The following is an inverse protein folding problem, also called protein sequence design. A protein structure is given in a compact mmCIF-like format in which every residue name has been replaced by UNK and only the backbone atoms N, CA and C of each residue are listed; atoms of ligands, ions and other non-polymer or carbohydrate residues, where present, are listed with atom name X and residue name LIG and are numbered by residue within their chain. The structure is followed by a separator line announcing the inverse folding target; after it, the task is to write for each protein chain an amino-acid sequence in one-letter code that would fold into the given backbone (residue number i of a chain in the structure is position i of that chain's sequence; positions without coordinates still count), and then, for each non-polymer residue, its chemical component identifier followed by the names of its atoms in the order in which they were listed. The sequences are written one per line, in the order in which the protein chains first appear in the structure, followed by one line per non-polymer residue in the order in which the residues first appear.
data_IF_597982425853
#
_entry.id   IF_597982425853
#
_cell.length_a   1.000
_cell.length_b   1.000
_cell.length_c   1.000
_cell.angle_alpha   90.00
_cell.angle_beta   90.00
_cell.angle_gamma   90.00
#
_symmetry.space_group_name_H-M   'P 1'
#
loop_
_entity.id
_entity.type
_entity.pdbx_description
1 polymer ?
#
# COMPACT_ATOMS: atom_id res chain seq x y z
N UNK A 1 12.10 10.76 0.09
CA UNK A 1 11.07 10.38 -0.03
C UNK A 1 10.58 9.07 0.83
N UNK A 2 11.27 8.47 2.03
CA UNK A 2 11.01 7.46 2.69
C UNK A 2 10.70 8.14 3.82
N UNK A 3 11.22 9.13 4.48
CA UNK A 3 10.62 9.76 5.93
C UNK A 3 9.29 10.44 5.63
N UNK A 4 8.45 10.25 4.19
CA UNK A 4 6.95 10.93 3.67
C UNK A 4 5.97 9.54 3.84
N UNK A 5 7.01 8.59 3.67
CA UNK A 5 6.27 6.95 3.55
C UNK A 5 5.65 6.73 5.13
N UNK A 6 7.28 6.87 5.60
CA UNK A 6 7.03 6.92 7.24
C UNK A 6 5.58 7.95 8.09
N UNK A 7 6.05 9.03 7.91
CA UNK A 7 5.04 9.74 7.94
C UNK A 7 3.19 8.88 7.94
N UNK A 8 3.13 8.98 6.54
CA UNK A 8 2.06 8.44 6.16
C UNK A 8 1.58 7.31 6.87
N UNK A 9 2.37 6.30 7.26
CA UNK A 9 2.02 5.21 7.62
C UNK A 9 1.64 5.65 9.35
N UNK A 10 2.38 6.63 9.83
CA UNK A 10 2.04 6.94 11.32
C UNK A 10 0.43 7.40 11.70
N UNK A 11 0.95 8.59 10.63
CA UNK A 11 -0.69 8.94 10.41
C UNK A 11 -2.23 8.40 10.39
N UNK A 12 -1.75 6.94 9.33
CA UNK A 12 -2.99 6.10 8.82
C UNK A 12 -3.18 5.15 10.13
N UNK A 13 -2.18 4.62 10.81
CA UNK A 13 -1.84 4.12 12.42
C UNK A 13 -2.57 4.53 13.22
N UNK A 14 -2.54 6.03 13.55
CA UNK A 14 -2.94 6.76 14.44
C UNK A 14 -4.50 7.02 14.07
N UNK A 15 -4.94 7.09 12.98
CA UNK A 15 -6.07 7.33 12.39
C UNK A 15 -7.26 5.95 12.49
N UNK A 16 -6.64 4.59 11.86
CA UNK A 16 -7.45 3.75 12.12
C UNK A 16 -7.37 2.76 13.73
N UNK A 17 -6.36 3.15 14.65
CA UNK A 17 -5.85 2.60 15.73
C UNK A 17 -5.46 1.15 15.48
N UNK A 18 -4.71 0.65 14.83
CA UNK A 18 -4.58 -0.15 14.18
C UNK A 18 -2.51 -0.40 14.23
N UNK A 19 -2.53 -1.45 14.67
CA UNK A 19 -0.86 -2.03 14.80
C UNK A 19 -0.40 -2.25 13.64
N UNK A 20 1.28 -1.93 12.74
CA UNK A 20 1.93 -2.51 12.31
C UNK A 20 2.00 -3.56 12.16
N UNK A 21 2.24 -4.65 13.19
CA UNK A 21 2.51 -5.82 13.15
C UNK A 21 1.74 -6.63 12.42
N UNK A 22 0.06 -6.04 12.11
CA UNK A 22 -0.86 -6.63 11.54
C UNK A 22 -0.87 -6.81 10.34
N UNK A 23 -0.48 -5.15 9.31
CA UNK A 23 0.19 -5.31 7.92
C UNK A 23 1.33 -5.62 7.87
N UNK A 24 2.33 -6.25 8.35
CA UNK A 24 3.29 -6.88 7.99
C UNK A 24 3.40 -8.12 8.50
N UNK A 25 2.42 -8.59 9.29
CA UNK A 25 1.97 -10.66 8.96
C UNK A 25 1.14 -10.31 8.17
N UNK A 26 0.18 -9.72 7.57
CA UNK A 26 -0.58 -10.04 6.53
C UNK A 26 -0.30 -10.26 5.29
N UNK A 27 0.81 -9.07 4.47
CA UNK A 27 1.74 -9.00 3.89
C UNK A 27 2.80 -10.05 3.86
N UNK A 28 3.36 -10.52 4.73
CA UNK A 28 3.92 -11.94 4.74
C UNK A 28 3.46 -12.71 4.60
N UNK A 29 2.17 -13.22 4.67
CA UNK A 29 1.37 -13.98 4.30
C UNK A 29 1.32 -14.21 2.84
N UNK A 30 1.04 -13.25 2.07
CA UNK A 30 1.32 -13.31 0.30
C UNK A 30 2.89 -12.80 -0.13
N UNK A 31 3.98 -12.71 0.24
CA UNK A 31 5.44 -12.86 0.45
C UNK A 31 5.84 -13.28 -0.70
N UNK A 32 5.21 -14.49 -0.92
CA UNK A 32 5.94 -15.74 -2.17
C UNK A 32 5.22 -15.32 -3.48
N UNK A 33 3.88 -14.61 -3.28
CA UNK A 33 3.10 -14.19 -4.41
C UNK A 33 3.67 -12.98 -4.91
N UNK A 34 3.58 -12.25 -4.14
CA UNK A 34 4.10 -10.69 -4.28
C UNK A 34 5.66 -11.02 -5.06
N UNK A 35 6.17 -11.62 -4.73
CA UNK A 35 7.82 -11.79 -5.43
C UNK A 35 7.74 -12.58 -6.38
N UNK A 36 6.54 -13.54 -6.81
CA UNK A 36 6.64 -13.93 -7.86
C UNK A 36 6.58 -13.39 -9.16
N UNK A 37 5.51 -11.76 -8.62
CA UNK A 37 5.04 -11.02 -9.63
C UNK A 37 6.44 -10.09 -10.19
N UNK A 38 7.37 -10.11 -9.55
CA UNK A 38 8.94 -9.72 -9.95
C UNK A 38 9.62 -10.49 -10.50
N UNK A 39 9.92 -9.74 -12.00
CA UNK A 39 11.58 -10.53 -12.64
C UNK A 39 12.74 -9.98 -12.37
N UNK A 40 13.91 -10.08 -11.27
CA UNK A 40 15.23 -9.71 -11.31
C UNK A 40 15.16 -9.80 -9.78
N UNK A 41 16.50 -9.04 -10.16
CA UNK A 41 17.16 -9.45 -8.92
C UNK A 41 17.31 -8.45 -7.45
N UNK A 42 16.13 -7.16 -7.62
CA UNK A 42 15.50 -6.43 -6.88
C UNK A 42 14.65 -7.22 -5.53
N UNK A 43 13.87 -7.92 -6.28
CA UNK A 43 13.41 -8.79 -4.96
C UNK A 43 14.07 -10.29 -4.81
N UNK A 44 14.67 -10.61 -5.34
CA UNK A 44 15.69 -11.64 -5.24
C UNK A 44 16.98 -11.31 -4.32
N UNK A 45 17.38 -9.83 -4.02
CA UNK A 45 18.44 -9.70 -2.98
C UNK A 45 18.01 -9.08 -2.02
N UNK A 46 16.48 -8.94 -1.72
CA UNK A 46 16.08 -8.65 -0.04
C UNK A 46 15.68 -9.70 0.56
N UNK A 47 15.73 -9.27 1.79
CA UNK A 47 15.58 -10.29 2.89
C UNK A 47 14.31 -10.32 2.66
N UNK A 48 13.03 -11.39 3.33
CA UNK A 48 11.69 -11.29 3.85
C UNK A 48 11.20 -10.39 4.05
N UNK A 49 12.11 -10.06 5.32
CA UNK A 49 11.69 -8.68 6.51
C UNK A 49 11.81 -7.08 5.67
N UNK A 50 12.55 -6.75 5.11
CA UNK A 50 12.76 -5.96 4.01
C UNK A 50 12.01 -5.74 2.99
N UNK A 51 11.82 -7.09 2.25
CA UNK A 51 10.94 -7.16 1.12
C UNK A 51 9.58 -6.84 1.76
N UNK A 52 8.75 -6.96 2.83
CA UNK A 52 7.74 -6.93 3.25
C UNK A 52 7.39 -5.65 3.95
N UNK A 53 8.37 -5.01 4.64
CA UNK A 53 8.71 -3.24 5.51
C UNK A 53 8.27 -2.66 4.09
N UNK A 54 8.65 -3.27 2.72
CA UNK A 54 8.34 -2.12 1.76
C UNK A 54 7.47 -2.43 1.13
N UNK A 55 6.90 -3.03 0.93
CA UNK A 55 5.63 -3.52 0.41
C UNK A 55 4.62 -3.01 1.42
N UNK A 56 4.60 -2.92 3.07
CA UNK A 56 3.98 -1.91 3.51
C UNK A 56 4.12 -0.64 3.28
N UNK A 57 5.40 -0.14 3.47
CA UNK A 57 5.58 1.43 3.71
C UNK A 57 4.56 1.87 2.15
N UNK A 58 5.04 1.11 1.17
CA UNK A 58 5.14 1.75 -0.48
C UNK A 58 3.17 1.86 -0.47
N UNK A 59 2.85 0.86 -0.48
CA UNK A 59 1.49 0.57 -0.21
C UNK A 59 0.40 1.44 0.78
N UNK A 60 0.95 1.42 2.20
CA UNK A 60 0.08 2.67 2.85
C UNK A 60 0.42 3.43 2.18
N UNK A 61 1.27 4.65 1.61
CA UNK A 61 1.72 5.23 1.08
C UNK A 61 0.75 6.19 -0.08
N UNK A 62 0.21 4.61 -1.03
CA UNK A 62 -0.48 5.35 -2.28
C UNK A 62 -2.08 5.10 -1.52
N UNK A 63 -2.02 4.24 -0.78
CA UNK A 63 -3.72 4.20 -0.02
C UNK A 63 -3.53 5.84 0.31
N UNK A 64 -2.97 6.13 1.25
CA UNK A 64 -3.04 7.86 2.12
C UNK A 64 -3.17 8.39 0.80
N UNK A 65 -2.27 8.49 -0.63
CA UNK A 65 -2.67 9.35 -1.31
C UNK A 65 -3.67 9.09 -2.42
N UNK A 66 -4.26 8.21 -2.42
CA UNK A 66 -5.71 7.35 -3.04
C UNK A 66 -6.93 8.78 -1.96
N UNK A 67 -6.52 7.82 -0.48
CA UNK A 67 -8.05 8.80 0.18
C UNK A 67 -7.85 10.01 0.49
N UNK A 68 -6.17 10.76 0.36
CA UNK A 68 -6.33 12.09 0.39
C UNK A 68 -6.55 13.06 -0.78
N UNK A 69 -6.64 12.44 -2.31
CA UNK A 69 -7.20 12.58 -3.30
C UNK A 69 -8.58 12.66 -3.24
N UNK A 70 -9.54 11.68 -2.64
CA UNK A 70 -10.84 11.58 -2.59
C UNK A 70 -11.78 12.50 -1.80
N UNK A 71 -11.16 12.03 -0.40
CA UNK A 71 -11.66 13.13 0.87
C UNK A 71 -10.79 14.57 1.39
N UNK A 72 -9.75 14.81 0.36
CA UNK A 72 -8.81 16.00 0.95
C UNK A 72 -7.80 15.51 1.68
N UNK A 73 -6.34 15.50 1.38
CA UNK A 73 -5.28 15.77 2.37
C UNK A 73 -5.56 16.91 3.63
N UNK A 74 -6.25 17.61 3.43
CA UNK A 74 -6.56 18.68 5.45
C UNK A 74 -6.95 17.57 6.15
N UNK A 75 -8.38 16.40 5.19
CA UNK A 75 -9.08 16.17 6.18
C UNK A 75 -8.27 14.76 6.98
N UNK A 76 -6.98 14.18 6.69
CA UNK A 76 -6.27 13.46 6.93
C UNK A 76 -4.84 14.08 7.49
N UNK A 77 -5.53 15.08 7.74
CA UNK A 77 -4.53 15.62 8.92
C UNK A 77 -2.84 16.59 8.50
N UNK A 78 -3.05 16.60 6.92
CA UNK A 78 -2.09 16.72 6.29
C UNK A 78 -1.80 18.78 6.25
N UNK A 79 -0.96 19.62 6.31
CA UNK A 79 -1.15 20.62 5.75
C UNK A 79 -1.02 21.03 4.77
N UNK A 80 -2.12 22.25 4.04
CA UNK A 80 -1.73 22.77 3.19
C UNK A 80 -0.75 22.78 2.12
N UNK A 81 0.23 23.63 2.83
CA UNK A 81 1.54 23.49 2.26
C UNK A 81 2.39 22.10 1.88
N UNK A 82 2.04 21.00 2.48
CA UNK A 82 2.44 20.05 2.18
C UNK A 82 3.44 19.47 1.00
N UNK A 83 4.57 19.78 1.26
CA UNK A 83 5.46 19.29 -0.08
C UNK A 83 4.99 18.29 -0.45
N UNK A 84 4.26 17.51 -0.97
CA UNK A 84 3.72 15.88 -1.13
C UNK A 84 2.31 16.27 -1.72
N UNK A 85 1.93 16.52 -0.50
CA UNK A 85 0.30 16.43 -0.37
C UNK A 85 -0.32 17.83 -0.78
N UNK A 86 0.37 18.84 -1.16
CA UNK A 86 0.05 19.78 -1.65
C UNK A 86 -1.32 19.44 -2.82
N UNK A 87 -2.62 20.00 -2.24
CA UNK A 87 -3.71 19.85 -3.28
C UNK A 87 -3.50 20.88 -4.93
N UNK A 88 -2.59 21.57 -5.35
CA UNK A 88 -2.44 22.25 -6.58
C UNK A 88 -1.58 22.11 -8.11
N UNK A 89 -1.10 20.59 -7.73
CA UNK A 89 -0.03 20.08 -8.53
C UNK A 89 -0.10 18.41 -8.70
N UNK A 90 -0.79 17.30 -7.72
CA UNK A 90 -0.98 16.65 -7.38
C UNK A 90 -1.49 15.12 -8.15
N UNK A 91 -2.43 15.33 -9.23
CA UNK A 91 -3.18 14.30 -9.59
C UNK A 91 -2.11 13.63 -10.58
N UNK A 92 -1.68 14.26 -11.08
CA UNK A 92 -0.86 14.41 -13.11
C UNK A 92 0.18 13.70 -12.24
N UNK A 93 0.56 14.01 -11.47
CA UNK A 93 1.86 13.72 -11.46
C UNK A 93 1.73 11.99 -10.69
N UNK A 94 1.07 12.18 -9.74
CA UNK A 94 0.56 10.95 -8.86
C UNK A 94 0.03 9.77 -9.65
N UNK A 95 -0.90 10.01 -11.00
CA UNK A 95 -1.12 9.28 -12.23
C UNK A 95 0.34 8.68 -12.78
N UNK A 96 1.19 9.79 -13.46
CA UNK A 96 2.92 9.13 -13.57
C UNK A 96 3.69 8.46 -12.66
N UNK A 97 3.71 8.61 -11.55
CA UNK A 97 4.06 7.64 -9.99
C UNK A 97 3.59 6.42 -10.36
N UNK A 98 1.68 6.44 -10.25
CA UNK A 98 1.33 5.08 -10.11
C UNK A 98 1.65 4.13 -11.39
N UNK A 99 1.85 4.34 -12.52
CA UNK A 99 2.21 3.66 -13.60
C UNK A 99 3.64 3.48 -13.51
N UNK A 100 4.93 4.20 -12.74
CA UNK A 100 5.89 3.23 -11.85
C UNK A 100 5.99 2.81 -10.88
N UNK A 101 4.61 2.63 -10.11
CA UNK A 101 4.56 1.47 -8.77
C UNK A 101 4.11 0.50 -9.12
N UNK A 102 3.60 0.33 -10.51
CA UNK A 102 2.93 -1.55 -10.86
C UNK A 102 4.35 -1.99 -11.00
N UNK A 103 5.29 -1.44 -11.35
CA UNK A 103 6.77 -2.17 -11.21
C UNK A 103 7.95 -2.10 -9.97
N UNK A 104 6.60 -1.49 -9.14
CA UNK A 104 7.57 -1.64 -7.55
C UNK A 104 6.47 -2.35 -6.62
N UNK A 105 5.43 -2.41 -6.74
CA UNK A 105 4.15 -2.91 -6.38
C UNK A 105 2.98 -3.88 -6.65
N UNK A 106 3.05 -4.60 -6.85
CA UNK A 106 1.77 -5.46 -7.58
C UNK A 106 0.25 -5.06 -6.81
N UNK A 107 -0.57 -4.39 -7.56
CA UNK A 107 -1.44 -3.92 -7.58
C UNK A 107 -2.75 -4.91 -6.35
N UNK A 108 -2.53 -5.98 -6.35
CA UNK A 108 -3.66 -6.57 -5.39
C UNK A 108 -2.84 -6.86 -3.39
N UNK A 109 -1.47 -6.23 -3.54
CA UNK A 109 -0.92 -5.72 -2.08
C UNK A 109 -2.04 -4.60 -2.12
N UNK A 110 -2.28 -3.40 -2.36
CA UNK A 110 -3.01 -2.27 -2.47
C UNK A 110 -4.43 -2.66 -1.83
N UNK A 111 -5.13 -4.02 -2.25
CA UNK A 111 -6.63 -4.63 -2.34
C UNK A 111 -5.96 -5.18 -0.63
N UNK A 112 -5.13 -5.98 -0.48
CA UNK A 112 -5.21 -6.71 0.81
C UNK A 112 -4.84 -5.54 1.74
N UNK A 113 -4.05 -4.80 1.58
CA UNK A 113 -3.89 -3.40 2.87
C UNK A 113 -5.25 -2.61 3.06
N UNK A 114 -6.07 -2.55 1.76
CA UNK A 114 -7.26 -1.49 1.77
C UNK A 114 -8.07 -2.54 2.92
N UNK A 115 -7.89 -3.74 2.45
CA UNK A 115 -9.38 -4.64 3.00
C UNK A 115 -8.86 -4.51 4.92
N UNK A 116 -7.60 -4.92 5.19
CA UNK A 116 -6.90 -4.51 6.39
C UNK A 116 -7.83 -2.79 7.18
N UNK A 117 -7.90 -1.99 6.18
CA UNK A 117 -7.55 -0.95 6.78
C UNK A 117 -9.32 -0.66 7.23
N UNK A 118 -9.98 -1.13 6.13
CA UNK A 118 -11.87 -0.76 6.85
C UNK A 118 -12.30 -2.34 7.67
N UNK A 119 -11.29 -3.49 7.86
CA UNK A 119 -12.06 -3.52 9.11
C UNK A 119 -12.80 -4.90 9.11
N UNK A 120 -12.89 -5.70 7.69
CA UNK A 120 -13.75 -6.85 7.74
C UNK A 120 -13.15 -8.04 7.48
N UNK A 121 -12.74 -8.47 8.81
CA UNK A 121 -12.33 -10.25 8.66
C UNK A 121 -12.99 -11.42 8.11
N UNK A 122 -14.48 -11.35 7.81
CA UNK A 122 -15.04 -11.94 6.89
C UNK A 122 -14.65 -11.72 5.32
N UNK A 123 -13.63 -11.27 5.26
CA UNK A 123 -13.19 -10.52 3.68
C UNK A 123 -11.72 -11.43 3.22
N UNK A 124 -10.84 -12.19 4.86
CA UNK A 124 -10.30 -12.75 4.75
C UNK A 124 -9.99 -14.36 3.89
N UNK A 125 -11.53 -14.85 4.33
CA UNK A 125 -12.37 -15.96 3.58
C UNK A 125 -12.26 -15.67 1.60
N UNK A 126 -12.48 -14.43 1.27
CA UNK A 126 -12.85 -14.01 0.06
C UNK A 126 -11.49 -13.69 -0.87
N UNK A 127 -10.53 -13.58 -0.20
CA UNK A 127 -8.91 -13.25 -0.56
C UNK A 127 -8.68 -14.17 -1.20
N UNK A 128 -8.52 -15.24 -0.36
CA UNK A 128 -8.43 -16.66 -0.29
C UNK A 128 -9.37 -17.78 -1.44
N UNK A 129 -10.97 -16.91 -1.43
CA UNK A 129 -10.94 -17.38 -2.94
C UNK A 129 -10.87 -16.90 -4.23
N UNK A 130 -10.58 -15.38 -3.94
CA UNK A 130 -9.78 -15.02 -5.21
C UNK A 130 -8.80 -15.86 -6.17
N UNK A 131 -8.07 -16.27 -5.23
CA UNK A 131 -7.03 -17.30 -5.34
C UNK A 131 -7.53 -18.19 -6.33
N UNK A 132 -8.62 -18.83 -6.29
CA UNK A 132 -9.53 -20.35 -6.76
C UNK A 132 -10.12 -19.28 -8.26
N UNK A 133 -10.12 -18.23 -8.85
CA UNK A 133 -10.74 -17.54 -9.52
C UNK A 133 -10.44 -16.80 -10.36
N UNK A 134 -8.46 -16.95 -10.42
CA UNK A 134 -7.87 -16.08 -11.59
C UNK A 134 -7.09 -17.34 -12.18
N UNK A 135 -7.96 -18.72 -12.59
CA UNK A 135 -7.60 -19.26 -13.27
C UNK A 135 -9.05 -19.01 -14.48
N UNK A 136 -8.86 -18.63 -15.39
CA UNK A 136 -9.29 -18.95 -17.01
C UNK A 136 -8.41 -17.89 -18.30
N UNK A 137 -8.02 -18.94 -19.25
CA UNK A 137 -7.76 -18.21 -20.10
C UNK A 137 -7.16 -17.00 -21.10
#
# INVERSE_FOLDING_TARGET
MDCHKWRSLHLMLKRTNQFIELYLDSIKEVEEKARACYEGPVAMGLSSNEFVEKMVLDGCFVLELFRGAAEGFKQLGYPRNDPIFAMRGTMHSIQRDMIMLENQLPFFILYWLLVLQYGDPEQKGLVAKLDSGFSIH
#
